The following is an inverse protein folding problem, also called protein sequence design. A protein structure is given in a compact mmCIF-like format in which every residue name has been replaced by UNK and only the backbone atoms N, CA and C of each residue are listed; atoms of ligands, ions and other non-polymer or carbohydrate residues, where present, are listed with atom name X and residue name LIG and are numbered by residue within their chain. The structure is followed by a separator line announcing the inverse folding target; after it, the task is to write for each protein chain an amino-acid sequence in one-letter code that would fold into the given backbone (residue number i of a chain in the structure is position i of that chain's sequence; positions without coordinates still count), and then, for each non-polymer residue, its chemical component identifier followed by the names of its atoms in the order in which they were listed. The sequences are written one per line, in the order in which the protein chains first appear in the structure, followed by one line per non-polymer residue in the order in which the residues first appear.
data_IF_979783210170
#
_entry.id   IF_979783210170
#
_cell.length_a   1.000
_cell.length_b   1.000
_cell.length_c   1.000
_cell.angle_alpha   90.00
_cell.angle_beta   90.00
_cell.angle_gamma   90.00
#
_symmetry.space_group_name_H-M   'P 1'
#
loop_
_entity.id
_entity.type
_entity.pdbx_description
1 polymer ?
#
# COMPACT_ATOMS: atom_id res chain seq x y z
N UNK A 1 -2.22 -3.61 -3.46
CA UNK A 1 -1.57 -3.75 -1.83
C UNK A 1 -1.67 -3.77 -0.41
N UNK A 2 -1.43 -4.92 0.04
CA UNK A 2 -2.42 -4.50 1.50
C UNK A 2 -1.49 -5.29 2.45
N UNK A 3 -1.23 -5.12 3.61
CA UNK A 3 -0.74 -5.61 4.53
C UNK A 3 -1.60 -5.44 5.79
N UNK A 4 -1.37 -6.30 6.94
CA UNK A 4 -2.57 -6.05 7.89
C UNK A 4 -1.58 -6.87 8.97
N UNK A 5 -2.61 -6.70 10.47
CA UNK A 5 -1.54 -6.29 11.82
C UNK A 5 -2.68 -7.35 12.60
N UNK A 6 -1.86 -8.63 12.99
CA UNK A 6 -3.00 -9.13 13.82
C UNK A 6 -2.93 -9.08 15.88
N UNK A 7 -3.49 -9.57 16.65
CA UNK A 7 -3.64 -9.70 17.94
C UNK A 7 -2.33 -9.55 18.78
N UNK A 8 -1.73 -10.16 17.86
CA UNK A 8 -0.04 -9.83 19.05
C UNK A 8 1.22 -9.28 18.41
N UNK A 9 0.58 -7.81 17.91
CA UNK A 9 1.45 -6.61 17.32
C UNK A 9 2.72 -7.36 16.51
N UNK A 10 2.65 -7.84 15.97
CA UNK A 10 3.43 -8.51 14.37
C UNK A 10 2.72 -8.47 13.17
N UNK A 11 3.38 -7.69 12.90
CA UNK A 11 3.11 -6.87 10.96
C UNK A 11 4.17 -8.68 10.38
N UNK A 12 3.21 -9.25 9.87
CA UNK A 12 3.64 -10.32 8.98
C UNK A 12 3.74 -10.37 7.52
N UNK A 13 5.07 -10.28 7.40
CA UNK A 13 5.24 -9.29 6.15
C UNK A 13 4.80 -10.96 5.01
N UNK A 14 4.27 -11.72 5.63
CA UNK A 14 3.63 -13.03 4.52
C UNK A 14 2.14 -12.71 4.57
N UNK A 15 1.37 -12.19 5.15
CA UNK A 15 0.29 -11.27 5.31
C UNK A 15 0.15 -10.48 4.19
N UNK A 16 0.11 -10.47 3.09
CA UNK A 16 -0.49 -9.68 2.47
C UNK A 16 -1.33 -10.04 1.23
N UNK A 17 -1.92 -9.04 0.54
CA UNK A 17 -2.95 -9.49 -0.60
C UNK A 17 -2.19 -8.42 -1.85
N UNK A 18 -2.02 -9.15 -2.77
CA UNK A 18 -1.81 -8.30 -4.48
C UNK A 18 -2.80 -8.82 -4.93
N UNK A 19 -2.73 -7.83 -5.91
CA UNK A 19 -3.65 -7.71 -7.77
C UNK A 19 -3.03 -7.07 -8.65
N UNK A 20 -2.69 -7.72 -9.80
CA UNK A 20 -2.03 -6.41 -10.63
C UNK A 20 -3.51 -6.18 -11.47
N UNK A 21 -3.57 -4.90 -12.13
CA UNK A 21 -4.49 -4.24 -12.67
C UNK A 21 -4.29 -3.73 -13.75
N UNK A 22 -3.69 -4.32 -15.25
CA UNK A 22 -3.26 -3.77 -16.34
C UNK A 22 -4.08 -3.22 -16.94
N UNK A 23 -3.84 -1.69 -17.26
CA UNK A 23 -4.79 -0.99 -18.07
C UNK A 23 -6.16 -1.59 -19.27
N UNK A 24 -5.27 -2.08 -20.10
CA UNK A 24 -6.02 -3.17 -21.18
C UNK A 24 -7.12 -4.21 -21.12
N UNK A 25 -7.36 -4.61 -20.07
CA UNK A 25 -7.95 -5.22 -19.43
C UNK A 25 -9.17 -4.57 -18.98
N UNK A 26 -9.03 -2.96 -19.06
CA UNK A 26 -10.80 -2.39 -18.58
C UNK A 26 -11.11 -1.57 -19.64
N UNK A 27 -12.27 -0.94 -19.44
CA UNK A 27 -13.07 -0.59 -20.55
C UNK A 27 -13.18 0.78 -20.35
N UNK A 28 -12.53 1.53 -19.07
CA UNK A 28 -11.75 3.00 -18.73
C UNK A 28 -11.29 3.04 -17.94
N UNK A 29 -10.43 4.19 -17.71
CA UNK A 29 -9.70 4.05 -16.46
C UNK A 29 -10.27 4.18 -15.00
N UNK A 30 -11.46 5.24 -15.40
CA UNK A 30 -12.79 5.21 -14.37
C UNK A 30 -13.31 4.07 -13.92
N UNK A 31 -13.60 3.24 -14.82
CA UNK A 31 -14.12 1.12 -14.56
C UNK A 31 -12.51 0.47 -13.99
N UNK A 32 -11.63 0.88 -14.04
CA UNK A 32 -10.41 0.48 -13.78
C UNK A 32 -10.42 0.61 -12.01
N UNK A 33 -10.40 1.84 -11.83
CA UNK A 33 -10.20 2.78 -10.53
C UNK A 33 -11.39 1.81 -9.72
N UNK A 34 -12.37 1.82 -9.83
CA UNK A 34 -13.90 1.50 -9.48
C UNK A 34 -13.50 -0.01 -9.09
N UNK A 35 -13.19 -0.80 -9.79
CA UNK A 35 -12.78 -2.22 -9.63
C UNK A 35 -11.26 -2.64 -8.57
N UNK A 36 -10.42 -1.54 -8.57
CA UNK A 36 -9.96 -1.26 -7.65
C UNK A 36 -10.20 -1.13 -6.64
N UNK A 37 -11.07 -0.43 -6.35
CA UNK A 37 -11.52 0.47 -5.25
C UNK A 37 -12.71 -1.09 -4.43
N UNK A 38 -13.19 -1.40 -5.28
CA UNK A 38 -13.97 -2.48 -4.84
C UNK A 38 -13.76 -3.90 -3.77
N UNK A 39 -12.52 -3.61 -4.75
CA UNK A 39 -11.76 -5.28 -4.82
C UNK A 39 -10.43 -4.74 -2.90
N UNK A 40 -10.13 -3.60 -3.11
CA UNK A 40 -9.75 -2.96 -1.61
C UNK A 40 -10.64 -3.02 -0.31
N UNK A 41 -11.90 -2.87 -0.47
CA UNK A 41 -13.33 -2.78 0.41
C UNK A 41 -13.49 -4.23 0.94
N UNK A 42 -13.44 -4.96 -0.36
CA UNK A 42 -13.39 -6.61 -0.07
C UNK A 42 -12.45 -7.32 0.17
N UNK A 43 -11.03 -6.80 0.69
CA UNK A 43 -10.21 -7.37 1.06
C UNK A 43 -10.42 -7.30 2.33
N UNK A 44 -10.31 -5.48 3.11
CA UNK A 44 -10.83 -5.16 4.33
C UNK A 44 -11.67 -5.70 4.96
N UNK A 45 -13.08 -6.03 4.26
CA UNK A 45 -14.20 -6.60 4.88
C UNK A 45 -13.80 -8.22 5.44
N UNK A 46 -13.00 -9.04 4.46
CA UNK A 46 -13.04 -10.42 4.39
C UNK A 46 -11.33 -10.43 5.57
N UNK A 47 -10.68 -9.72 5.70
CA UNK A 47 -9.69 -9.29 7.19
C UNK A 47 -10.39 -9.01 8.17
N UNK A 48 -11.67 -8.00 8.43
CA UNK A 48 -12.16 -7.83 9.49
C UNK A 48 -13.02 -9.23 10.23
N UNK A 49 -13.77 -9.64 9.00
CA UNK A 49 -14.71 -11.24 9.41
C UNK A 49 -13.51 -12.35 10.01
N UNK A 50 -12.38 -12.26 9.19
CA UNK A 50 -11.33 -13.59 9.36
C UNK A 50 -10.75 -13.37 10.72
N UNK A 51 -11.13 -12.36 11.37
CA UNK A 51 -10.46 -11.77 12.55
C UNK A 51 -10.64 -11.41 13.78
N UNK A 52 -12.05 -11.06 13.67
CA UNK A 52 -13.12 -10.88 14.50
C UNK A 52 -12.38 -9.37 15.33
N UNK A 53 -11.44 -8.34 14.57
CA UNK A 53 -11.20 -7.34 15.04
C UNK A 53 -12.25 -6.06 15.33
N UNK A 54 -12.70 -5.83 16.24
CA UNK A 54 -13.88 -4.68 16.74
C UNK A 54 -13.25 -3.49 16.09
N UNK A 55 -12.14 -3.05 15.55
CA UNK A 55 -11.84 -2.36 14.97
C UNK A 55 -10.72 -2.01 14.15
N UNK A 56 -11.16 -1.05 12.88
CA UNK A 56 -10.43 -1.13 11.61
C UNK A 56 -10.10 0.01 11.24
N UNK A 57 -8.64 0.37 11.64
CA UNK A 57 -7.53 1.19 11.08
C UNK A 57 -7.18 1.18 9.83
N UNK A 58 -7.56 2.28 8.54
CA UNK A 58 -6.90 2.28 7.48
C UNK A 58 -5.80 3.65 7.30
N UNK A 59 -5.13 3.61 6.90
CA UNK A 59 -3.95 4.23 6.10
C UNK A 59 -3.90 4.26 4.56
N UNK A 60 -3.40 5.63 4.39
CA UNK A 60 -3.55 5.84 2.50
C UNK A 60 -2.28 6.12 2.66
N UNK A 61 -1.93 6.27 1.54
CA UNK A 61 -0.49 7.32 1.09
C UNK A 61 -1.07 8.48 -0.04
N UNK A 62 -1.37 10.02 0.46
CA UNK A 62 -1.43 10.86 -0.10
C UNK A 62 -0.52 11.26 -1.48
N UNK A 63 -0.98 12.12 -1.72
CA UNK A 63 -0.57 12.44 -3.20
C UNK A 63 0.87 13.26 -3.10
N UNK A 64 1.55 12.32 -3.95
CA UNK A 64 3.03 12.95 -4.40
C UNK A 64 3.13 14.42 -5.35
N UNK A 65 2.91 15.51 -4.96
CA UNK A 65 2.85 16.75 -5.78
C UNK A 65 4.45 17.02 -6.27
N UNK A 66 5.41 15.86 -6.23
CA UNK A 66 6.35 16.15 -7.30
C UNK A 66 6.29 14.98 -8.26
N UNK A 67 4.91 14.55 -8.40
CA UNK A 67 5.10 13.34 -9.12
C UNK A 67 5.25 13.65 -10.84
N UNK A 68 6.15 13.03 -11.93
CA UNK A 68 6.31 13.48 -13.17
C UNK A 68 5.13 12.41 -13.95
N UNK A 69 4.27 12.69 -14.83
CA UNK A 69 3.62 11.58 -15.85
C UNK A 69 2.35 11.93 -15.15
N UNK A 70 2.08 10.54 -14.82
CA UNK A 70 0.14 9.91 -14.75
C UNK A 70 -0.13 10.39 -13.50
N UNK A 71 -0.07 11.78 -13.13
CA UNK A 71 -0.51 12.67 -11.85
C UNK A 71 -2.38 12.12 -11.97
N UNK A 72 -2.93 12.94 -12.98
CA UNK A 72 -4.02 12.55 -12.95
C UNK A 72 -5.11 11.47 -12.48
N UNK A 73 -4.27 10.63 -13.22
CA UNK A 73 -4.51 9.17 -13.25
C UNK A 73 -4.43 8.29 -12.08
N UNK A 74 -3.31 8.95 -11.08
CA UNK A 74 -3.29 8.71 -9.77
C UNK A 74 -4.04 9.41 -9.06
N UNK A 75 -4.57 10.49 -8.98
CA UNK A 75 -4.97 11.64 -8.17
C UNK A 75 -6.68 10.92 -8.47
N UNK A 76 -7.39 10.43 -9.78
CA UNK A 76 -8.89 9.89 -9.92
C UNK A 76 -8.95 8.93 -8.94
N UNK A 77 -7.81 7.88 -9.40
CA UNK A 77 -7.60 6.44 -8.56
C UNK A 77 -7.97 6.83 -6.92
N UNK A 78 -6.97 7.48 -6.46
CA UNK A 78 -6.79 8.19 -5.10
C UNK A 78 -8.28 8.87 -4.54
N UNK A 79 -9.08 9.50 -5.55
CA UNK A 79 -10.42 9.70 -5.21
C UNK A 79 -11.65 8.92 -5.20
N UNK A 80 -11.26 8.00 -5.76
CA UNK A 80 -12.60 6.89 -5.52
C UNK A 80 -12.10 6.14 -4.81
N UNK A 81 -10.96 5.53 -4.23
CA UNK A 81 -10.72 5.11 -3.22
C UNK A 81 -10.99 5.83 -1.65
N UNK A 82 -10.82 7.16 -1.60
CA UNK A 82 -11.56 7.78 -0.60
C UNK A 82 -12.59 7.71 -0.65
N UNK A 83 -13.44 8.09 -1.95
CA UNK A 83 -14.84 7.98 -2.00
C UNK A 83 -15.51 6.89 -1.56
N UNK A 84 -15.27 5.81 -1.80
CA UNK A 84 -15.22 4.22 -1.76
C UNK A 84 -15.30 4.25 -0.10
N UNK A 85 -13.98 4.33 0.36
CA UNK A 85 -14.11 3.81 1.81
C UNK A 85 -15.28 5.28 2.75
N UNK A 86 -15.20 6.21 2.20
CA UNK A 86 -16.13 7.06 3.31
C UNK A 86 -17.87 6.66 3.10
N UNK A 87 -17.97 6.22 1.65
CA UNK A 87 -19.50 5.54 1.63
C UNK A 87 -19.55 4.05 2.78
N UNK A 88 -18.66 3.20 2.29
CA UNK A 88 -18.91 2.35 3.44
C UNK A 88 -18.12 2.29 4.95
N UNK A 89 -18.13 4.01 5.33
CA UNK A 89 -17.74 4.35 6.62
C UNK A 89 -16.65 3.86 7.51
N UNK A 90 -15.78 3.49 6.52
CA UNK A 90 -14.40 3.20 7.09
C UNK A 90 -14.02 4.76 7.32
N UNK A 91 -12.63 4.98 8.47
CA UNK A 91 -11.96 5.52 8.58
C UNK A 91 -10.86 5.45 8.59
N UNK A 92 -10.10 6.75 7.62
CA UNK A 92 -8.95 6.60 7.25
C UNK A 92 -7.42 7.45 7.46
N UNK A 93 -6.54 7.76 7.78
CA UNK A 93 -5.06 8.24 7.79
C UNK A 93 -4.60 8.37 6.48
N UNK A 94 -3.98 9.72 6.19
CA UNK A 94 -3.27 10.00 4.83
C UNK A 94 -1.53 10.39 5.66
N UNK A 95 -0.61 9.97 4.55
CA UNK A 95 0.40 9.55 5.06
C UNK A 95 1.11 10.70 3.96
N UNK A 96 2.02 11.41 4.09
CA UNK A 96 3.30 12.06 2.55
C UNK A 96 3.71 10.92 2.48
N UNK A 97 4.45 10.72 1.07
CA UNK A 97 5.32 9.67 1.08
C UNK A 97 6.43 10.01 1.13
N UNK A 98 7.14 11.45 1.44
CA UNK A 98 8.29 11.56 1.86
C UNK A 98 8.30 11.40 3.32
N UNK A 99 6.85 11.51 4.16
CA UNK A 99 6.84 11.33 5.77
C UNK A 99 7.24 9.50 5.78
N UNK A 100 6.63 8.78 4.91
CA UNK A 100 7.03 7.21 4.88
C UNK A 100 8.09 6.84 4.72
N UNK A 101 8.98 7.90 3.44
CA UNK A 101 10.19 7.09 3.48
C UNK A 101 11.12 7.85 4.75
N UNK A 102 10.80 8.75 5.28
CA UNK A 102 11.84 9.23 6.43
C UNK A 102 11.48 8.28 7.72
N UNK A 103 10.74 7.42 8.13
CA UNK A 103 10.26 6.30 8.45
C UNK A 103 10.65 5.21 8.24
N UNK A 104 10.95 4.99 7.02
CA UNK A 104 11.74 3.63 6.87
C UNK A 104 12.79 3.90 7.09
N UNK A 105 13.40 5.10 6.38
CA UNK A 105 14.79 4.54 5.74
C UNK A 105 16.03 6.07 6.62
N UNK A 106 15.03 7.00 7.69
CA UNK A 106 15.43 8.02 7.90
C UNK A 106 15.64 9.38 7.10
N UNK A 107 15.41 8.70 5.82
CA UNK A 107 15.02 10.19 4.40
C UNK A 107 13.92 10.51 4.26
N UNK A 108 13.61 11.25 3.59
CA UNK A 108 12.45 11.52 2.90
C UNK A 108 12.83 11.81 1.62
N UNK A 109 14.38 11.65 0.86
CA UNK A 109 14.41 11.78 -0.21
C UNK A 109 14.98 9.89 -0.56
N UNK A 110 15.09 8.86 0.15
CA UNK A 110 15.06 7.63 -0.53
C UNK A 110 14.60 7.29 -1.48
N UNK A 111 15.03 6.27 -2.46
CA UNK A 111 14.76 5.62 -3.41
C UNK A 111 14.07 4.82 -3.00
N UNK A 112 13.39 3.92 -3.94
CA UNK A 112 12.90 2.29 -4.03
C UNK A 112 13.80 1.39 -3.50
N UNK A 113 14.82 1.37 -3.77
CA UNK A 113 15.93 0.82 -3.88
C UNK A 113 16.44 0.52 -2.29
N UNK A 114 16.86 1.85 -1.38
CA UNK A 114 16.78 1.94 -0.02
C UNK A 114 15.72 1.58 0.70
N UNK A 115 14.19 2.21 0.27
CA UNK A 115 13.07 1.45 0.98
C UNK A 115 13.23 -0.21 1.12
N UNK A 116 13.55 -0.53 -0.04
CA UNK A 116 13.43 -2.25 -0.23
C UNK A 116 14.85 -2.78 0.59
N UNK A 117 15.79 -2.40 0.56
CA UNK A 117 17.05 -2.72 1.33
C UNK A 117 16.39 -3.09 2.84
N UNK A 118 16.11 -1.59 3.27
CA UNK A 118 15.30 -1.37 4.93
C UNK A 118 14.59 -2.14 5.10
N UNK A 119 13.86 -3.21 4.18
CA UNK A 119 12.15 -3.71 4.04
C UNK A 119 13.01 -5.03 4.12
N UNK A 120 13.77 -5.57 3.45
CA UNK A 120 14.71 -6.58 3.21
C UNK A 120 15.46 -6.65 4.70
N UNK A 121 16.13 -5.99 5.21
CA UNK A 121 16.83 -6.12 6.97
C UNK A 121 16.17 -6.37 7.89
N UNK A 122 14.45 -5.97 7.87
CA UNK A 122 13.63 -6.26 9.16
C UNK A 122 13.02 -7.60 8.59
N UNK A 123 13.33 -8.08 7.56
CA UNK A 123 11.76 -8.82 7.41
C UNK A 123 12.64 -10.34 6.79
N UNK A 124 13.53 -10.15 6.21
CA UNK A 124 14.18 -10.99 5.39
C UNK A 124 13.33 -12.00 4.43
N UNK A 125 12.53 -11.37 3.67
CA UNK A 125 11.84 -11.51 3.19
C UNK A 125 11.31 -11.29 1.12
N UNK A 126 12.08 -12.08 0.35
CA UNK A 126 12.64 -11.79 -1.06
C UNK A 126 11.77 -11.71 -1.80
N UNK A 127 10.94 -10.30 -1.60
CA UNK A 127 10.08 -9.67 -2.81
C UNK A 127 10.74 -9.77 -4.16
N UNK A 128 11.52 -9.79 -4.20
CA UNK A 128 12.30 -9.22 -5.83
C UNK A 128 12.18 -10.88 -6.62
N UNK A 129 12.57 -12.19 -5.35
CA UNK A 129 13.06 -13.39 -5.91
C UNK A 129 11.19 -14.03 -6.42
N UNK A 130 10.32 -13.40 -5.83
CA UNK A 130 8.82 -13.73 -5.99
C UNK A 130 8.26 -13.16 -6.90
N UNK A 131 8.71 -11.67 -7.75
CA UNK A 131 7.35 -10.85 -8.43
C UNK A 131 8.53 -10.43 -9.76
N UNK A 132 9.93 -10.99 -9.36
CA UNK A 132 11.18 -10.18 -10.52
C UNK A 132 12.06 -10.86 -11.29
N UNK A 133 11.36 -12.19 -12.07
CA UNK A 133 12.75 -12.82 -12.60
C UNK A 133 13.66 -12.17 -13.39
N UNK A 134 13.90 -11.01 -13.43
CA UNK A 134 15.07 -10.38 -14.02
C UNK A 134 14.92 -8.81 -14.02
N UNK A 135 14.52 -8.58 -13.47
CA UNK A 135 14.41 -6.71 -12.89
C UNK A 135 15.34 -6.14 -11.92
N UNK A 136 16.80 -5.62 -12.51
CA UNK A 136 17.83 -5.22 -11.87
C UNK A 136 17.11 -4.48 -10.42
N UNK A 137 16.09 -3.77 -11.60
CA UNK A 137 15.83 -2.55 -10.29
C UNK A 137 14.18 -2.82 -9.84
N UNK A 138 14.17 -2.12 -8.24
CA UNK A 138 13.23 -2.31 -7.76
C UNK A 138 11.90 -1.05 -8.49
N UNK A 139 10.26 -2.40 -8.78
CA UNK A 139 9.37 -1.54 -9.43
C UNK A 139 8.24 -2.47 -8.79
N UNK A 140 6.71 -1.78 -9.55
CA UNK A 140 5.64 -2.28 -8.99
C UNK A 140 6.01 -3.80 -9.51
N UNK A 141 5.19 -4.78 -8.63
CA UNK A 141 4.44 -5.00 -7.61
C UNK A 141 5.26 -4.98 -6.24
N UNK A 142 7.08 -4.78 -6.69
CA UNK A 142 7.64 -5.05 -5.24
C UNK A 142 7.71 -3.57 -4.17
N UNK A 143 7.93 -2.44 -5.21
CA UNK A 143 7.88 -1.37 -4.40
C UNK A 143 6.49 -1.00 -4.03
N UNK A 144 5.35 -1.53 -4.19
CA UNK A 144 4.18 -1.14 -3.88
C UNK A 144 3.81 -2.01 -2.29
N UNK A 145 4.41 -3.00 -2.50
CA UNK A 145 4.13 -4.31 -1.39
C UNK A 145 5.15 -3.34 -0.13
N UNK A 146 6.75 -3.19 -0.55
CA UNK A 146 7.26 -2.33 0.37
C UNK A 146 6.31 -1.06 1.02
N UNK A 147 5.84 -0.52 -0.09
CA UNK A 147 5.13 0.70 0.65
C UNK A 147 4.31 0.75 1.61
N UNK A 148 3.85 -0.17 1.02
CA UNK A 148 1.89 -0.92 2.14
C UNK A 148 2.37 -1.37 3.36
N UNK A 149 3.79 -1.96 3.98
CA UNK A 149 4.20 -2.70 4.88
C UNK A 149 4.45 -1.47 5.67
N UNK A 150 5.28 -0.68 5.03
CA UNK A 150 5.84 0.51 6.23
C UNK A 150 4.68 1.44 6.44
N UNK A 151 3.49 1.99 5.69
CA UNK A 151 2.11 2.51 5.75
C UNK A 151 1.98 1.25 7.28
N UNK A 152 1.33 0.13 6.93
CA UNK A 152 1.21 -0.34 8.22
C UNK A 152 2.21 -0.38 9.61
N UNK A 153 3.15 -0.53 8.96
CA UNK A 153 3.76 -0.37 10.18
C UNK A 153 4.02 1.06 10.80
N UNK A 154 3.87 1.93 10.06
CA UNK A 154 3.58 3.53 10.85
C UNK A 154 2.35 3.53 11.77
N UNK A 155 1.40 3.25 11.25
CA UNK A 155 0.41 3.09 12.15
C UNK A 155 0.13 2.44 13.02
N UNK A 156 0.85 1.13 13.45
CA UNK A 156 0.64 0.25 14.60
C UNK A 156 1.71 0.94 15.36
N UNK A 157 3.43 1.04 15.09
CA UNK A 157 4.45 1.87 15.69
C UNK A 157 4.39 3.16 14.40
N UNK A 158 3.91 4.19 15.31
CA UNK A 158 4.32 6.07 15.20
C UNK A 158 5.52 6.40 15.69
N UNK A 159 6.21 7.11 15.12
CA UNK A 159 7.48 7.54 15.42
C UNK A 159 7.03 8.54 16.83
N UNK A 160 7.71 8.60 18.23
CA UNK A 160 7.80 9.79 18.80
C UNK A 160 7.79 11.02 18.63
#
# INVERSE_FOLDING_TARGET
NFFYYNKTKQISPLEFVHQTTPPENYKSPINRFTLIANWTIRCIDITKQAYDYPETMIIIEDYSFGSKGKIFELAENCGIMKYMLEVENYKYQKIAPTTLKKYATSSGRSNKDDMYDKFFEETQLKLKETFSKKKIKISSPVSDLVDSYYLCKYLVFPPE
#
